data_IF_244580396496
#
_entry.id   IF_244580396496
#
_cell.length_a   1.000
_cell.length_b   1.000
_cell.length_c   1.000
_cell.angle_alpha   90.00
_cell.angle_beta   90.00
_cell.angle_gamma   90.00
#
_symmetry.space_group_name_H-M   'P 1'
#
loop_
_entity.id
_entity.type
_entity.pdbx_description
1 polymer ?
#
# COMPACT_ATOMS: atom_id res chain seq x y z
N UNK A 1 -11.00 6.97 0.26
CA UNK A 1 -9.77 6.01 -0.09
C UNK A 1 -9.26 6.79 -1.64
N UNK A 2 -10.33 8.03 -2.11
CA UNK A 2 -10.62 8.46 -3.52
C UNK A 2 -8.88 8.61 -3.92
N UNK A 3 -8.14 9.30 -3.60
CA UNK A 3 -7.18 9.45 -3.77
C UNK A 3 -5.67 8.50 -4.08
N UNK A 4 -6.09 7.86 -2.96
CA UNK A 4 -5.23 6.74 -3.46
C UNK A 4 -5.53 5.54 -4.47
N UNK A 5 -6.98 5.21 -4.37
CA UNK A 5 -6.87 4.42 -5.51
C UNK A 5 -6.97 5.24 -6.98
N UNK A 6 -7.40 6.49 -7.54
CA UNK A 6 -6.76 7.25 -8.31
C UNK A 6 -5.47 7.12 -8.78
N UNK A 7 -4.11 7.43 -7.20
CA UNK A 7 -3.09 7.08 -7.92
C UNK A 7 -2.49 5.43 -8.18
N UNK A 8 -2.85 4.87 -7.79
CA UNK A 8 -2.40 3.20 -7.38
C UNK A 8 -2.78 2.19 -8.81
N UNK A 9 -4.12 2.86 -9.39
CA UNK A 9 -4.72 2.55 -10.84
C UNK A 9 -3.75 2.97 -12.00
N UNK A 10 -2.97 3.89 -11.91
CA UNK A 10 -2.10 4.52 -13.08
C UNK A 10 -1.07 3.69 -13.69
N UNK A 11 -0.67 3.01 -12.56
CA UNK A 11 0.81 2.33 -12.96
C UNK A 11 0.79 1.47 -11.37
N UNK A 12 1.96 0.51 -11.92
CA UNK A 12 2.60 -0.56 -10.52
C UNK A 12 3.25 0.13 -9.56
N UNK A 13 3.06 0.55 -8.54
CA UNK A 13 3.31 0.86 -7.40
C UNK A 13 4.27 -0.18 -6.23
N UNK A 14 5.22 0.55 -5.64
CA UNK A 14 5.31 0.15 -4.38
C UNK A 14 5.09 0.87 -3.44
N UNK A 15 4.81 -0.13 -2.34
CA UNK A 15 4.71 0.46 -0.78
C UNK A 15 5.74 0.79 0.46
N UNK A 16 6.18 1.99 1.04
CA UNK A 16 7.00 2.07 1.68
C UNK A 16 6.96 2.18 3.07
N UNK A 17 6.73 1.72 4.13
CA UNK A 17 6.40 1.96 5.32
C UNK A 17 7.46 2.16 6.41
N UNK A 18 8.26 3.03 6.94
CA UNK A 18 8.75 3.25 7.95
C UNK A 18 8.06 3.38 9.40
N UNK A 19 8.98 2.68 10.22
CA UNK A 19 8.23 2.48 12.03
C UNK A 19 9.62 2.93 12.61
N UNK A 20 9.15 3.96 13.71
CA UNK A 20 10.04 4.28 14.59
C UNK A 20 9.40 4.43 15.94
N UNK A 21 10.67 3.54 17.02
CA UNK A 21 9.65 3.35 18.73
C UNK A 21 10.23 4.48 19.39
N UNK A 22 9.95 4.27 20.56
CA UNK A 22 10.23 5.49 21.35
C UNK A 22 11.77 5.26 22.25
N UNK A 23 12.25 4.52 21.77
CA UNK A 23 13.32 3.82 22.20
C UNK A 23 14.56 4.27 21.01
N UNK A 24 13.78 5.04 19.83
CA UNK A 24 14.51 5.85 18.37
C UNK A 24 15.14 4.13 17.50
N UNK A 25 14.68 3.05 18.00
CA UNK A 25 14.93 2.25 16.85
C UNK A 25 13.81 2.23 15.86
N UNK A 26 14.53 1.96 14.48
CA UNK A 26 14.08 2.21 13.27
C UNK A 26 13.68 0.71 12.26
N UNK A 27 12.62 0.72 11.91
CA UNK A 27 12.91 -0.67 11.38
C UNK A 27 11.73 0.03 9.75
N UNK A 28 11.40 -1.29 9.06
CA UNK A 28 10.56 -0.94 7.63
C UNK A 28 9.95 -2.22 6.79
N UNK A 29 9.18 -2.13 6.42
CA UNK A 29 8.16 -2.86 5.81
C UNK A 29 8.45 -2.46 4.15
N UNK A 30 8.32 -3.16 3.44
CA UNK A 30 8.58 -2.84 1.92
C UNK A 30 7.33 -3.69 1.15
N UNK A 31 7.07 -3.19 0.37
CA UNK A 31 5.91 -4.14 -0.79
C UNK A 31 6.07 -3.74 -2.19
N UNK A 32 6.56 -4.89 -3.16
CA UNK A 32 6.84 -4.56 -4.57
C UNK A 32 5.46 -4.33 -5.39
N UNK A 33 4.59 -4.64 -4.80
CA UNK A 33 3.38 -4.32 -5.35
C UNK A 33 1.85 -3.79 -4.32
N UNK A 34 1.61 -2.68 -5.06
CA UNK A 34 0.90 -1.93 -3.87
C UNK A 34 -0.60 -1.77 -5.23
N UNK A 35 -1.76 -1.59 -4.41
CA UNK A 35 -2.78 -0.68 -5.33
C UNK A 35 -4.07 -1.29 -4.05
N UNK A 36 -4.79 -0.21 -4.55
CA UNK A 36 -6.16 0.27 -4.03
C UNK A 36 -7.23 -0.31 -4.97
N UNK A 37 -8.39 -1.19 -4.99
CA UNK A 37 -9.20 -1.39 -5.98
C UNK A 37 -9.34 -1.46 -7.57
N UNK A 38 -8.05 -1.89 -7.73
CA UNK A 38 -7.43 -2.27 -8.61
C UNK A 38 -8.05 -3.11 -9.62
N UNK A 39 -9.31 -3.76 -9.32
CA UNK A 39 -10.04 -4.79 -10.28
C UNK A 39 -11.77 -4.27 -10.16
N UNK A 40 -11.74 -2.78 -9.19
CA UNK A 40 -13.21 -2.44 -8.86
C UNK A 40 -13.91 -1.70 -9.65
N UNK A 41 -15.15 -2.55 -10.35
CA UNK A 41 -15.84 -1.33 -11.53
C UNK A 41 -16.28 -0.26 -10.38
N UNK A 42 -16.84 -0.27 -9.17
CA UNK A 42 -17.36 1.35 -7.95
C UNK A 42 -16.18 0.26 -6.85
N UNK A 43 -14.76 1.38 -7.04
CA UNK A 43 -14.14 0.95 -5.85
C UNK A 43 -14.61 2.04 -4.28
N UNK A 44 -15.80 2.77 -4.82
CA UNK A 44 -16.68 3.45 -3.24
C UNK A 44 -17.65 2.27 -2.81
N UNK A 45 -18.10 1.30 -3.78
CA UNK A 45 -19.37 0.59 -3.34
C UNK A 45 -18.64 -0.81 -2.98
N UNK A 46 -17.28 -0.87 -3.67
CA UNK A 46 -16.77 -2.01 -3.49
C UNK A 46 -15.58 -2.42 -2.03
N UNK A 47 -15.48 -1.06 -1.44
CA UNK A 47 -14.85 -0.57 0.16
C UNK A 47 -13.53 -0.66 -0.52
N UNK A 48 -13.13 -0.95 -1.48
CA UNK A 48 -11.73 -0.03 -1.58
C UNK A 48 -10.72 -1.25 -1.49
N UNK A 49 -10.45 -2.81 -2.15
CA UNK A 49 -9.98 -3.75 -1.62
C UNK A 49 -8.49 -3.58 -1.67
N UNK A 50 -7.72 -3.95 -0.68
CA UNK A 50 -6.42 -3.76 -1.01
C UNK A 50 -5.85 -5.00 -1.43
N UNK A 51 -4.76 -4.42 -2.27
CA UNK A 51 -4.28 -5.60 -3.28
C UNK A 51 -2.80 -4.88 -2.52
N UNK A 52 -1.87 -6.24 -2.14
CA UNK A 52 -0.54 -6.06 -1.72
C UNK A 52 0.46 -7.53 -1.56
N UNK A 53 1.68 -7.28 -2.21
CA UNK A 53 2.69 -8.54 -2.92
C UNK A 53 4.26 -8.35 -2.09
N UNK A 54 4.80 -8.62 -2.47
CA UNK A 54 6.32 -9.21 -2.68
C UNK A 54 6.95 -8.04 -1.79
N UNK A 55 6.55 -8.51 -0.07
CA UNK A 55 7.19 -8.50 1.15
C UNK A 55 8.68 -8.24 1.26
N UNK A 56 9.32 -7.49 1.66
CA UNK A 56 10.68 -7.34 2.30
C UNK A 56 10.72 -5.96 3.22
N UNK A 57 11.47 -6.61 4.11
CA UNK A 57 11.66 -5.71 5.37
C UNK A 57 12.78 -6.30 6.82
N UNK A 58 12.55 -5.68 7.15
CA UNK A 58 13.24 -5.17 8.81
C UNK A 58 12.37 -5.12 10.01
N UNK A 59 11.38 -4.76 9.60
CA UNK A 59 9.81 -4.29 10.77
C UNK A 59 9.39 -5.91 11.24
#
# INVERSE_FOLDING_TARGET
MKRIHALTIQANYELRIDLEDFENSTSFAKYGSFGVGLFSVDPDEDGYPLSVADYSGTA
#
